data_IF_503297553773
#
_entry.id   IF_503297553773
#
_cell.length_a   1.000
_cell.length_b   1.000
_cell.length_c   1.000
_cell.angle_alpha   90.00
_cell.angle_beta   90.00
_cell.angle_gamma   90.00
#
_symmetry.space_group_name_H-M   'P 1'
#
loop_
_entity.id
_entity.type
_entity.pdbx_description
1 polymer ?
#
# COMPACT_ATOMS: atom_id res chain seq x y z
N UNK A 1 20.77 10.93 1.26
CA UNK A 1 21.30 10.48 2.23
C UNK A 1 20.84 9.14 2.39
N UNK A 2 22.08 8.37 1.73
CA UNK A 2 21.33 6.82 2.16
C UNK A 2 22.04 6.61 3.52
N UNK A 3 21.63 5.70 4.47
CA UNK A 3 22.33 5.25 5.34
C UNK A 3 21.55 5.64 6.55
N UNK A 4 20.90 6.69 6.99
CA UNK A 4 20.62 7.66 7.87
C UNK A 4 19.46 7.05 8.80
N UNK A 5 19.29 5.34 8.60
CA UNK A 5 18.08 4.82 9.50
C UNK A 5 16.84 4.96 8.97
N UNK A 6 16.00 5.37 8.20
CA UNK A 6 14.99 6.32 7.75
C UNK A 6 13.84 5.14 7.68
N UNK A 7 14.33 3.93 7.05
CA UNK A 7 13.78 3.38 6.70
C UNK A 7 13.28 1.94 8.17
N UNK A 8 14.66 2.07 9.08
CA UNK A 8 14.53 1.37 10.36
C UNK A 8 13.29 1.98 10.92
N UNK A 9 13.49 3.33 10.92
CA UNK A 9 12.37 3.86 12.07
C UNK A 9 11.05 3.54 11.42
N UNK A 10 10.91 3.73 10.28
CA UNK A 10 10.02 3.54 9.28
C UNK A 10 9.58 2.17 9.73
N UNK A 11 10.14 1.09 9.99
CA UNK A 11 10.01 -0.12 10.08
C UNK A 11 9.43 -0.31 12.10
N UNK A 12 10.15 0.43 12.38
CA UNK A 12 9.89 -0.12 14.14
C UNK A 12 8.64 0.90 13.92
N UNK A 13 8.05 1.99 13.54
CA UNK A 13 6.96 2.67 13.83
C UNK A 13 5.86 1.92 13.19
N UNK A 14 5.85 1.40 12.05
CA UNK A 14 4.31 0.42 11.69
C UNK A 14 4.96 -0.87 12.63
N UNK A 15 6.00 -1.56 13.10
CA UNK A 15 5.48 -2.48 14.36
C UNK A 15 4.79 -2.08 15.56
N UNK A 16 5.46 -1.16 15.96
CA UNK A 16 4.81 -0.67 17.09
C UNK A 16 3.43 -0.43 16.97
N UNK A 17 2.68 0.46 15.97
CA UNK A 17 1.56 0.85 15.19
C UNK A 17 0.61 -0.80 15.50
N UNK A 18 1.35 -1.64 14.84
CA UNK A 18 0.75 -3.15 14.55
C UNK A 18 0.33 -3.77 15.93
N UNK A 19 1.68 -3.70 16.63
CA UNK A 19 1.39 -4.00 17.70
C UNK A 19 0.12 -3.64 19.34
N UNK A 20 0.03 -2.50 18.55
CA UNK A 20 -1.32 -1.58 18.71
C UNK A 20 -2.33 -1.64 18.94
N UNK A 21 -2.47 -2.19 17.50
CA UNK A 21 -4.02 -2.38 16.78
C UNK A 21 -3.93 -0.68 16.05
N UNK A 22 -3.44 -0.23 15.98
CA UNK A 22 -3.61 0.84 15.02
C UNK A 22 -3.19 0.92 13.52
N UNK A 23 -4.78 0.83 13.10
CA UNK A 23 -4.24 0.73 11.36
C UNK A 23 -3.59 1.50 10.71
N UNK A 24 -3.00 1.11 9.83
CA UNK A 24 -1.90 1.81 8.99
C UNK A 24 -1.61 1.60 8.12
N UNK A 25 -2.29 2.94 6.43
CA UNK A 25 -1.77 2.55 5.26
C UNK A 25 0.23 3.37 5.28
N UNK A 26 1.01 2.32 4.71
CA UNK A 26 2.49 2.63 4.25
C UNK A 26 2.30 2.61 2.41
N UNK A 27 2.80 3.83 2.16
CA UNK A 27 3.46 4.17 0.69
C UNK A 27 4.31 4.08 0.62
N UNK A 28 5.23 3.14 0.00
CA UNK A 28 6.35 2.82 -0.44
C UNK A 28 6.64 2.47 -1.46
N UNK A 29 7.33 3.97 -2.33
CA UNK A 29 7.38 3.17 -3.63
C UNK A 29 9.35 2.84 -3.61
N UNK A 30 9.73 2.46 -2.86
CA UNK A 30 11.14 1.60 -3.14
C UNK A 30 10.75 0.23 -2.63
N UNK A 31 9.78 -0.09 -1.88
CA UNK A 31 9.27 -1.75 -1.98
C UNK A 31 10.21 -2.05 -0.69
N UNK A 32 11.02 -1.42 0.24
CA UNK A 32 11.77 -1.42 1.36
C UNK A 32 10.62 -2.39 1.84
N UNK A 33 9.60 -1.98 2.61
CA UNK A 33 9.22 -2.05 3.85
C UNK A 33 8.35 -3.34 3.84
N UNK A 34 7.92 -4.34 2.55
CA UNK A 34 7.63 -5.53 2.19
C UNK A 34 8.65 -6.36 3.13
N UNK A 35 9.95 -5.89 3.24
CA UNK A 35 9.93 -6.95 4.63
C UNK A 35 9.51 -6.96 5.75
N UNK A 36 8.74 -6.22 6.19
CA UNK A 36 7.98 -6.95 7.37
C UNK A 36 7.02 -7.86 7.53
N UNK A 37 7.01 -8.56 6.35
CA UNK A 37 6.28 -9.91 6.29
C UNK A 37 6.96 -10.94 6.33
N UNK A 38 8.83 -10.51 6.18
CA UNK A 38 9.58 -11.64 6.35
C UNK A 38 9.56 -12.23 8.30
N UNK A 39 9.04 -12.05 8.47
CA UNK A 39 8.59 -12.06 10.51
C UNK A 39 9.13 -13.71 10.94
N UNK A 40 9.95 -14.54 11.79
CA UNK A 40 10.43 -15.23 11.45
C UNK A 40 10.73 -15.63 13.17
N UNK A 41 9.10 -15.99 13.84
CA UNK A 41 9.49 -16.05 15.57
C UNK A 41 10.45 -17.08 15.60
N UNK A 42 10.85 -18.34 15.63
CA UNK A 42 11.68 -19.04 15.99
C UNK A 42 13.13 -18.83 14.89
N UNK A 43 13.00 -18.01 13.95
CA UNK A 43 14.50 -18.24 13.84
C UNK A 43 15.33 -19.10 13.12
N UNK A 44 14.48 -20.36 12.86
CA UNK A 44 15.27 -21.21 12.29
C UNK A 44 15.51 -21.24 11.12
N UNK A 45 16.99 -21.97 11.04
CA UNK A 45 17.67 -21.79 9.47
C UNK A 45 16.46 -21.85 8.56
N UNK A 46 15.70 -22.97 8.55
CA UNK A 46 14.88 -22.98 7.58
C UNK A 46 13.86 -21.65 6.77
N UNK A 47 13.32 -21.23 7.71
CA UNK A 47 12.54 -20.40 7.39
C UNK A 47 13.27 -18.97 7.18
N UNK A 48 14.69 -18.86 6.89
CA UNK A 48 15.65 -18.17 5.91
C UNK A 48 16.02 -18.97 4.79
N UNK A 49 15.50 -20.27 4.48
CA UNK A 49 16.53 -20.66 2.95
C UNK A 49 15.41 -20.44 1.97
N UNK A 50 14.50 -20.51 2.37
CA UNK A 50 13.72 -19.74 0.96
C UNK A 50 14.42 -18.21 0.17
N UNK A 51 14.85 -17.65 1.05
CA UNK A 51 15.32 -16.01 0.67
C UNK A 51 16.47 -15.85 0.61
N UNK A 52 17.27 -17.45 0.62
CA UNK A 52 19.14 -17.02 0.46
C UNK A 52 19.69 -17.10 -1.16
N UNK A 53 19.88 -16.10 -1.07
CA UNK A 53 21.09 -15.98 -2.54
C UNK A 53 21.80 -17.54 -2.56
N UNK A 54 21.79 -18.17 -3.46
CA UNK A 54 22.45 -19.21 -4.01
C UNK A 54 24.06 -18.92 -4.14
N UNK A 55 24.33 -17.81 -4.69
CA UNK A 55 25.34 -17.68 -5.13
C UNK A 55 26.00 -16.91 -3.76
N UNK A 56 25.36 -16.38 -3.14
CA UNK A 56 26.26 -15.91 -1.67
C UNK A 56 26.31 -17.29 -1.15
N UNK A 57 25.69 -18.10 -0.91
CA UNK A 57 25.93 -18.92 -0.47
C UNK A 57 27.35 -20.11 -0.83
N UNK A 58 27.31 -20.22 -2.36
CA UNK A 58 28.07 -20.59 -3.09
C UNK A 58 29.75 -20.11 -3.04
N UNK A 59 29.12 -18.59 -2.72
CA UNK A 59 30.65 -17.69 -2.83
C UNK A 59 31.21 -17.87 -1.16
N UNK A 60 30.47 -17.97 -0.40
CA UNK A 60 30.94 -17.93 1.27
C UNK A 60 31.46 -19.83 1.35
N UNK A 61 31.28 -20.95 0.38
CA UNK A 61 31.62 -22.08 0.01
C UNK A 61 30.67 -22.63 1.11
N UNK A 62 29.62 -22.73 1.43
CA UNK A 62 28.47 -23.09 2.34
C UNK A 62 27.47 -23.54 1.35
N UNK A 63 26.90 -24.80 1.78
CA UNK A 63 25.40 -24.95 1.24
C UNK A 63 24.61 -23.92 1.42
N UNK A 64 23.41 -24.19 1.01
CA UNK A 64 22.03 -23.11 1.09
C UNK A 64 21.45 -23.08 2.38
N UNK A 65 21.19 -24.18 3.03
CA UNK A 65 20.80 -24.78 4.21
C UNK A 65 21.65 -23.83 5.32
N UNK A 66 23.04 -24.46 5.38
CA UNK A 66 24.45 -23.97 6.23
C UNK A 66 24.74 -22.32 6.14
N UNK A 67 23.95 -21.95 5.20
CA UNK A 67 24.16 -20.22 4.86
C UNK A 67 22.85 -19.57 5.45
N UNK A 68 21.93 -20.14 5.41
CA UNK A 68 20.73 -19.54 5.95
C UNK A 68 20.35 -19.91 7.50
N UNK A 69 21.39 -21.04 7.87
CA UNK A 69 21.40 -21.49 9.66
C UNK A 69 22.50 -20.40 10.25
N UNK A 70 23.38 -20.15 9.61
CA UNK A 70 24.56 -18.70 9.41
C UNK A 70 23.32 -17.38 10.00
N UNK A 71 22.65 -17.11 8.82
CA UNK A 71 21.77 -16.01 9.01
C UNK A 71 21.21 -15.42 10.01
N UNK A 72 20.46 -16.91 9.93
CA UNK A 72 19.31 -17.05 11.29
C UNK A 72 20.14 -17.08 12.43
N UNK A 73 21.25 -17.21 12.66
CA UNK A 73 22.11 -17.13 14.16
C UNK A 73 23.00 -15.94 14.05
N UNK A 74 23.22 -14.53 13.10
CA UNK A 74 23.22 -13.37 12.84
C UNK A 74 21.92 -12.61 13.33
N UNK A 75 20.93 -13.13 13.01
CA UNK A 75 19.87 -12.32 13.32
C UNK A 75 19.26 -12.50 14.88
N UNK A 76 19.62 -13.67 15.38
CA UNK A 76 19.18 -13.78 16.69
C UNK A 76 20.51 -12.93 17.72
N UNK A 77 21.28 -12.93 17.22
CA UNK A 77 22.48 -12.08 17.87
C UNK A 77 21.93 -10.84 18.34
N UNK A 78 21.62 -10.75 16.76
CA UNK A 78 21.49 -9.15 16.20
C UNK A 78 20.13 -8.19 17.61
N UNK A 79 18.71 -9.30 17.54
CA UNK A 79 17.68 -9.00 17.71
C UNK A 79 17.87 -8.96 19.72
N UNK A 80 19.23 -9.90 20.59
CA UNK A 80 19.56 -10.18 21.35
C UNK A 80 20.25 -8.59 21.74
N UNK A 81 21.06 -8.27 21.11
CA UNK A 81 21.98 -6.97 21.36
C UNK A 81 20.89 -5.83 21.57
N UNK A 82 19.59 -6.07 20.69
CA UNK A 82 18.58 -4.25 20.88
C UNK A 82 17.91 -4.73 22.15
N UNK A 83 17.72 -6.17 23.10
CA UNK A 83 16.29 -6.55 23.78
C UNK A 83 15.42 -7.08 23.27
N UNK A 84 15.36 -7.54 21.81
CA UNK A 84 14.26 -7.81 21.09
C UNK A 84 14.45 -9.59 21.22
N UNK A 85 13.21 -9.90 21.58
CA UNK A 85 13.27 -11.41 21.86
C UNK A 85 12.35 -11.88 20.85
N UNK A 86 12.25 -13.25 20.74
CA UNK A 86 11.44 -13.70 19.32
C UNK A 86 9.93 -14.06 19.62
N UNK A 87 9.57 -13.59 21.26
CA UNK A 87 8.06 -13.46 21.26
C UNK A 87 7.20 -12.49 20.73
N UNK A 88 8.04 -10.82 20.61
CA UNK A 88 7.98 -9.89 19.71
C UNK A 88 7.90 -9.99 18.59
N UNK A 89 8.10 -11.00 17.77
CA UNK A 89 8.03 -11.46 16.85
C UNK A 89 6.73 -11.98 16.20
N UNK A 90 6.33 -13.13 17.18
CA UNK A 90 5.29 -13.75 17.22
C UNK A 90 4.08 -12.77 17.92
N UNK A 91 4.02 -11.89 18.38
CA UNK A 91 3.31 -10.63 18.78
C UNK A 91 2.90 -9.35 17.79
N UNK A 92 3.65 -9.47 16.50
CA UNK A 92 3.57 -8.76 15.98
C UNK A 92 2.90 -9.29 14.37
N UNK A 93 3.07 -11.05 14.39
CA UNK A 93 2.34 -11.61 13.05
C UNK A 93 1.29 -11.84 13.72
N UNK A 94 0.68 -11.68 14.92
CA UNK A 94 -0.87 -12.15 15.50
C UNK A 94 -1.57 -10.76 15.77
N UNK A 95 -0.99 -10.00 15.73
CA UNK A 95 -1.46 -8.42 15.86
C UNK A 95 -1.72 -7.97 14.77
N UNK A 96 -1.56 -7.98 13.50
CA UNK A 96 -1.95 -7.19 12.43
C UNK A 96 -2.08 -8.14 11.05
N UNK A 97 -3.11 -8.15 10.21
CA UNK A 97 -2.97 -8.80 8.61
C UNK A 97 -2.41 -7.93 8.00
N UNK A 98 -1.20 -8.01 7.16
CA UNK A 98 -0.41 -7.13 6.73
C UNK A 98 -1.01 -7.56 4.93
N UNK A 99 -1.06 -6.63 4.43
CA UNK A 99 -0.90 -6.77 2.67
C UNK A 99 -0.37 -5.35 1.67
N UNK A 100 0.21 -6.20 0.76
CA UNK A 100 0.89 -5.66 -0.31
C UNK A 100 0.05 -5.32 -1.46
N UNK A 101 -0.47 -4.48 -1.47
CA UNK A 101 -0.66 -3.79 -2.77
C UNK A 101 0.05 -3.07 -3.77
N UNK A 102 -0.13 -3.80 -4.75
CA UNK A 102 1.07 -3.06 -6.46
C UNK A 102 0.42 -2.72 -7.31
N UNK A 103 0.06 -1.43 -7.52
CA UNK A 103 -0.53 -0.79 -8.65
C UNK A 103 0.48 -0.88 -9.51
N UNK A 104 -0.41 -1.33 -10.81
CA UNK A 104 0.25 -1.67 -12.08
C UNK A 104 0.90 -2.85 -12.18
N UNK A 105 0.88 -3.57 -11.32
CA UNK A 105 1.76 -5.13 -10.87
C UNK A 105 0.90 -5.97 -10.41
N UNK A 106 0.81 -7.57 -10.82
CA UNK A 106 0.38 -8.45 -10.24
C UNK A 106 1.47 -9.42 -9.18
N UNK A 107 2.17 -8.20 -8.94
CA UNK A 107 3.28 -9.29 -8.18
C UNK A 107 2.67 -9.43 -6.06
N UNK A 108 2.31 -8.66 -6.01
CA UNK A 108 1.19 -8.28 -4.92
C UNK A 108 -0.79 -8.67 -4.96
N UNK A 109 -1.07 -7.62 -4.45
CA UNK A 109 -2.73 -7.48 -4.61
C UNK A 109 -2.72 -6.19 -5.41
N UNK A 110 -3.73 -6.65 -6.61
CA UNK A 110 -3.99 -5.91 -7.36
C UNK A 110 -4.33 -4.35 -7.01
N UNK A 111 -4.20 -3.12 -7.10
CA UNK A 111 -5.48 -2.42 -7.01
C UNK A 111 -6.03 -1.63 -8.09
N UNK A 112 -7.66 -1.80 -8.62
CA UNK A 112 -7.72 -1.00 -9.63
C UNK A 112 -8.06 0.19 -9.52
N UNK A 113 -7.90 1.43 -9.87
CA UNK A 113 -7.61 3.21 -9.64
C UNK A 113 -8.85 3.36 -11.07
N UNK A 114 -9.49 2.60 -11.60
CA UNK A 114 -10.67 2.87 -12.71
C UNK A 114 -11.58 1.36 -12.09
N UNK A 115 -11.78 1.03 -10.67
CA UNK A 115 -12.39 0.26 -10.57
C UNK A 115 -13.84 0.24 -9.98
N UNK A 116 -14.29 1.66 -9.52
CA UNK A 116 -15.23 1.75 -9.35
C UNK A 116 -15.34 3.57 -8.96
N UNK A 117 -16.13 4.37 -9.74
CA UNK A 117 -16.63 5.46 -9.35
C UNK A 117 -18.45 5.27 -8.57
N UNK A 118 -17.85 4.16 -7.48
CA UNK A 118 -19.25 4.31 -6.64
C UNK A 118 -19.76 5.84 -5.42
N UNK A 119 -20.97 5.86 -5.39
CA UNK A 119 -20.92 6.84 -4.81
C UNK A 119 -20.33 6.70 -3.42
N UNK A 120 -19.84 7.76 -2.83
CA UNK A 120 -20.00 7.54 -1.25
C UNK A 120 -21.01 7.41 -0.19
N UNK A 121 -20.34 6.56 0.77
CA UNK A 121 -21.33 6.43 1.69
C UNK A 121 -22.28 7.83 2.11
N UNK A 122 -23.40 8.29 2.56
CA UNK A 122 -24.21 9.12 3.24
C UNK A 122 -23.62 10.34 3.82
N UNK A 123 -22.82 9.90 5.22
CA UNK A 123 -22.18 10.54 5.68
C UNK A 123 -20.94 11.57 5.06
N UNK A 124 -20.49 11.03 4.12
CA UNK A 124 -19.68 11.86 3.19
C UNK A 124 -20.00 12.23 2.45
N UNK A 125 -21.42 12.11 1.73
CA UNK A 125 -21.99 13.89 1.51
C UNK A 125 -23.12 14.65 1.59
N UNK A 126 -22.81 14.32 2.99
CA UNK A 126 -23.64 15.39 3.90
C UNK A 126 -22.34 16.41 3.91
N UNK A 127 -21.19 15.49 4.25
CA UNK A 127 -20.15 17.24 4.55
C UNK A 127 -19.44 17.81 3.38
N UNK A 128 -20.19 18.99 2.87
CA UNK A 128 -20.09 19.47 1.60
C UNK A 128 -18.59 19.74 1.13
N UNK A 129 -17.98 20.55 1.97
CA UNK A 129 -16.25 20.27 1.77
C UNK A 129 -15.39 18.69 1.44
N UNK A 130 -15.45 17.58 1.91
CA UNK A 130 -15.06 16.59 1.87
C UNK A 130 -15.35 16.57 0.44
N UNK A 131 -17.31 16.32 0.39
CA UNK A 131 -17.69 15.43 -0.61
C UNK A 131 -17.06 16.61 -1.72
N UNK A 132 -16.67 17.63 -1.69
CA UNK A 132 -16.08 18.40 -3.15
C UNK A 132 -14.83 17.82 -3.54
N UNK A 133 -13.67 17.65 -2.44
CA UNK A 133 -12.10 17.78 -2.35
C UNK A 133 -11.97 15.64 -2.81
N UNK A 134 -13.53 15.45 -2.83
CA UNK A 134 -13.68 13.69 -3.17
C UNK A 134 -13.49 13.62 -4.85
N UNK A 135 -14.68 14.49 -5.25
CA UNK A 135 -15.54 14.43 -6.46
C UNK A 135 -13.63 15.19 -7.13
N UNK A 136 -12.99 16.49 -7.02
CA UNK A 136 -11.92 16.90 -7.56
C UNK A 136 -10.95 15.92 -7.03
N UNK A 137 -10.35 15.01 -6.29
CA UNK A 137 -9.40 14.19 -6.50
C UNK A 137 -9.38 13.36 -7.44
N UNK A 138 -11.01 12.57 -7.42
CA UNK A 138 -11.22 11.39 -8.79
C UNK A 138 -11.00 11.97 -9.70
N UNK A 139 -11.39 12.94 -10.02
CA UNK A 139 -11.68 13.55 -11.38
C UNK A 139 -9.91 13.79 -12.01
N UNK A 140 -9.29 15.03 -10.98
CA UNK A 140 -7.60 14.87 -11.17
C UNK A 140 -7.33 13.51 -11.15
N UNK A 141 -7.22 12.51 -10.58
CA UNK A 141 -6.79 11.31 -10.69
C UNK A 141 -6.96 10.66 -12.22
N UNK A 142 -8.36 10.29 -12.31
CA UNK A 142 -8.87 10.26 -14.16
C UNK A 142 -7.99 10.90 -14.68
N UNK A 143 -7.70 11.74 -14.85
CA UNK A 143 -7.17 12.50 -15.89
C UNK A 143 -5.84 12.35 -16.16
N UNK A 144 -4.99 12.70 -14.65
CA UNK A 144 -3.64 11.99 -14.50
C UNK A 144 -3.46 10.82 -14.91
N UNK A 145 -3.87 10.05 -15.22
CA UNK A 145 -3.92 8.71 -15.73
C UNK A 145 -4.27 8.56 -17.48
N UNK A 146 -4.97 9.64 -17.73
CA UNK A 146 -5.12 10.06 -19.11
C UNK A 146 -4.21 10.73 -19.96
N UNK A 147 -3.08 11.17 -18.96
CA UNK A 147 -1.96 12.25 -19.44
C UNK A 147 -2.56 13.40 -19.77
N UNK A 148 -3.67 13.39 -18.77
CA UNK A 148 -4.14 15.11 -19.20
C UNK A 148 -4.16 16.03 -18.07
N UNK A 149 -2.95 17.07 -18.29
CA UNK A 149 -3.04 17.99 -17.21
C UNK A 149 -4.41 18.92 -17.26
N UNK A 150 -5.08 19.22 -16.32
CA UNK A 150 -5.83 19.86 -16.35
C UNK A 150 -6.22 20.75 -15.42
N UNK A 151 -6.14 21.82 -14.88
CA UNK A 151 -6.35 22.65 -13.92
C UNK A 151 -7.78 22.62 -13.33
N UNK A 152 -7.68 21.87 -12.00
CA UNK A 152 -9.36 22.15 -11.26
C UNK A 152 -10.47 23.05 -11.84
N UNK A 153 -10.38 24.40 -11.63
CA UNK A 153 -11.12 25.82 -11.91
C UNK A 153 -11.17 26.29 -13.44
N UNK A 154 -10.51 25.75 -14.31
CA UNK A 154 -10.30 26.71 -16.12
C UNK A 154 -10.72 25.22 -16.59
N UNK A 155 -10.02 24.30 -16.51
CA UNK A 155 -9.97 23.18 -17.59
C UNK A 155 -11.87 22.49 -17.36
N UNK A 156 -12.25 22.73 -18.82
CA UNK A 156 -13.66 22.16 -19.13
C UNK A 156 -13.85 20.71 -19.11
N UNK A 157 -12.67 19.73 -19.12
CA UNK A 157 -12.79 18.46 -19.06
C UNK A 157 -12.95 18.14 -17.67
N UNK A 158 -12.01 19.23 -16.89
CA UNK A 158 -12.35 18.58 -15.32
C UNK A 158 -13.70 19.10 -14.94
N UNK A 159 -13.91 19.98 -15.45
CA UNK A 159 -15.37 20.93 -14.88
C UNK A 159 -16.60 20.02 -15.26
N UNK A 160 -16.51 19.77 -16.09
CA UNK A 160 -17.44 18.20 -16.80
C UNK A 160 -17.55 17.47 -16.08
N UNK A 161 -16.54 16.76 -15.85
CA UNK A 161 -16.51 15.49 -15.35
C UNK A 161 -16.56 15.91 -13.87
N UNK A 162 -16.67 16.86 -12.91
CA UNK A 162 -16.75 16.81 -11.65
C UNK A 162 -18.11 17.39 -11.54
N UNK A 163 -18.73 18.05 -12.68
CA UNK A 163 -20.61 17.88 -12.27
C UNK A 163 -21.28 16.65 -12.67
N UNK A 164 -21.01 16.13 -13.98
CA UNK A 164 -21.38 14.71 -13.93
C UNK A 164 -21.02 13.46 -12.56
N UNK A 165 -20.06 13.58 -11.89
CA UNK A 165 -19.94 12.74 -10.58
C UNK A 165 -20.51 13.73 -9.51
N UNK A 166 -20.54 14.80 -9.13
CA UNK A 166 -21.03 15.53 -8.05
C UNK A 166 -22.68 15.15 -8.02
N UNK A 167 -23.26 15.58 -9.78
CA UNK A 167 -24.58 15.27 -9.79
C UNK A 167 -24.90 13.73 -9.46
N UNK A 168 -24.21 12.54 -9.93
CA UNK A 168 -24.78 11.44 -9.86
C UNK A 168 -24.62 10.87 -8.34
N UNK A 169 -23.08 11.46 -7.68
CA UNK A 169 -23.00 10.73 -6.32
C UNK A 169 -23.77 11.44 -5.15
N UNK A 170 -24.15 12.59 -5.56
CA UNK A 170 -25.58 13.52 -4.51
C UNK A 170 -26.72 12.85 -4.45
N UNK A 171 -26.84 11.93 -6.12
CA UNK A 171 -28.44 11.13 -5.96
C UNK A 171 -28.31 9.49 -5.50
N UNK A 172 -26.61 9.14 -4.96
CA UNK A 172 -26.20 8.12 -4.62
C UNK A 172 -26.38 7.22 -5.49
N UNK A 173 -26.36 7.44 -6.68
CA UNK A 173 -25.82 6.38 -8.00
C UNK A 173 -24.18 6.29 -8.15
N UNK A 174 -23.86 5.10 -7.99
CA UNK A 174 -22.86 4.36 -8.82
C UNK A 174 -22.74 4.57 -10.31
N UNK A 175 -21.14 5.02 -10.52
CA UNK A 175 -20.74 4.66 -12.17
C UNK A 175 -19.60 3.71 -11.94
N UNK A 176 -19.78 2.63 -13.28
CA UNK A 176 -18.72 1.99 -13.94
C UNK A 176 -17.98 2.86 -14.82
N UNK A 177 -16.88 2.90 -14.94
CA UNK A 177 -16.60 3.49 -16.47
C UNK A 177 -16.85 3.57 -18.00
N UNK A 178 -17.69 2.47 -17.85
CA UNK A 178 -19.03 3.12 -19.25
C UNK A 178 -20.02 3.90 -19.20
N UNK A 179 -20.55 3.90 -17.92
CA UNK A 179 -21.72 4.64 -17.12
C UNK A 179 -20.49 5.88 -17.01
N UNK A 180 -19.70 6.26 -16.75
CA UNK A 180 -19.10 7.49 -16.94
C UNK A 180 -19.04 7.93 -18.26
N UNK A 181 -18.78 7.04 -18.80
CA UNK A 181 -18.37 7.66 -20.66
C UNK A 181 -19.84 8.11 -21.25
N UNK A 182 -20.76 7.29 -20.91
CA UNK A 182 -21.98 7.56 -21.53
C UNK A 182 -22.99 8.77 -20.81
N UNK A 183 -22.50 9.15 -19.72
CA UNK A 183 -23.03 9.95 -18.73
C UNK A 183 -21.37 11.48 -19.37
N UNK A 184 -21.13 11.68 -19.76
CA UNK A 184 -19.80 12.57 -20.29
C UNK A 184 -20.50 12.61 -21.66
N UNK A 185 -21.43 11.50 -22.67
CA UNK A 185 -21.75 12.08 -23.77
C UNK A 185 -23.73 12.98 -23.89
N UNK A 186 -23.52 12.36 -22.68
CA UNK A 186 -25.27 12.73 -22.85
C UNK A 186 -25.47 13.44 -21.50
N UNK A 187 -24.77 14.36 -20.90
CA UNK A 187 -24.71 14.91 -19.50
C UNK A 187 -26.77 15.43 -19.46
N UNK A 188 -26.64 14.72 -18.77
CA UNK A 188 -28.76 14.86 -18.41
C UNK A 188 -29.42 16.07 -18.12
N UNK A 189 -27.98 17.19 -18.23
CA UNK A 189 -27.77 18.68 -16.89
C UNK A 189 -29.32 19.25 -17.71
#
# INVERSE_FOLDING_TARGET
MTGSGKTGLGIDLLEEAAIDKVPVIAIDPKGDMGNLLLSFPELRGSDFEPWVDARAAETAGQSVAAFAAAQAGIWRKGLAKWAQSPERIARLREAADFAIYTPGSTAGLPISVLGSFAAPPASLRDDADTFRQLVQGTVTGLLTLLDIDADPLSSRAHILLSAVLDQRWQQGQSLDLAGLIHAVQEPGM
#
